data_IF_347914835836
#
_entry.id   IF_347914835836
#
_cell.length_a   1.000
_cell.length_b   1.000
_cell.length_c   1.000
_cell.angle_alpha   90.00
_cell.angle_beta   90.00
_cell.angle_gamma   90.00
#
_symmetry.space_group_name_H-M   'P 1'
#
loop_
_entity.id
_entity.type
_entity.pdbx_description
1 polymer ?
#
# COMPACT_ATOMS: atom_id res chain seq x y z
N UNK A 1 10.12 -13.61 -19.24
CA UNK A 1 9.55 -13.89 -18.16
C UNK A 1 8.42 -13.40 -18.15
N UNK A 2 7.15 -14.20 -18.52
CA UNK A 2 5.87 -13.72 -19.01
C UNK A 2 4.76 -13.85 -17.71
N UNK A 3 5.06 -15.36 -16.91
CA UNK A 3 4.43 -15.69 -16.21
C UNK A 3 4.21 -14.90 -14.59
N UNK A 4 6.11 -14.24 -14.39
CA UNK A 4 6.27 -13.22 -13.39
C UNK A 4 5.74 -11.85 -13.43
N UNK A 5 5.71 -11.16 -14.56
CA UNK A 5 5.05 -9.99 -14.94
C UNK A 5 3.60 -10.05 -14.59
N UNK A 6 2.62 -11.43 -15.09
CA UNK A 6 1.14 -11.47 -15.06
C UNK A 6 0.87 -11.99 -13.73
N UNK A 7 2.01 -12.41 -12.36
CA UNK A 7 1.80 -12.45 -11.42
C UNK A 7 2.16 -11.35 -10.26
N UNK A 8 2.95 -10.49 -11.17
CA UNK A 8 2.49 -9.18 -10.11
C UNK A 8 1.16 -7.63 -10.89
N UNK A 9 0.49 -8.23 -12.03
CA UNK A 9 -0.75 -7.32 -12.09
C UNK A 9 -1.67 -8.76 -11.37
N UNK A 10 -1.57 -9.85 -11.38
CA UNK A 10 -2.78 -10.39 -10.73
C UNK A 10 -2.77 -10.25 -8.76
N UNK A 11 -1.52 -9.84 -8.02
CA UNK A 11 -1.33 -9.05 -6.82
C UNK A 11 -1.28 -7.67 -6.66
N UNK A 12 -1.18 -6.80 -8.11
CA UNK A 12 -1.71 -6.03 -8.04
C UNK A 12 -3.13 -5.38 -7.90
N UNK A 13 -3.84 -6.36 -9.07
CA UNK A 13 -5.51 -6.61 -9.20
C UNK A 13 -5.81 -6.73 -7.89
N UNK A 14 -5.46 -7.66 -6.63
CA UNK A 14 -5.81 -8.54 -5.53
C UNK A 14 -5.78 -7.64 -4.61
N UNK A 15 -4.15 -6.33 -4.60
CA UNK A 15 -4.35 -5.30 -3.53
C UNK A 15 -5.34 -4.25 -3.86
N UNK A 16 -5.64 -3.86 -5.33
CA UNK A 16 -6.51 -3.25 -5.06
C UNK A 16 -8.07 -3.29 -4.67
N UNK A 17 -8.43 -4.92 -4.89
CA UNK A 17 -9.67 -5.08 -4.20
C UNK A 17 -9.53 -5.33 -2.82
N UNK A 18 -8.93 -5.88 -2.41
CA UNK A 18 -8.69 -5.39 -0.63
C UNK A 18 -8.43 -4.03 -0.39
N UNK A 19 -7.78 -3.16 -1.13
CA UNK A 19 -7.88 -1.83 -0.79
C UNK A 19 -9.21 -1.11 -0.73
N UNK A 20 -9.86 -1.45 -1.96
CA UNK A 20 -11.20 -1.01 -1.66
C UNK A 20 -12.22 -1.80 -0.84
N UNK A 21 -12.16 -3.27 -0.23
CA UNK A 21 -12.76 -3.63 0.52
C UNK A 21 -12.53 -3.32 1.95
N UNK A 22 -11.15 -2.81 2.39
CA UNK A 22 -10.97 -2.00 3.68
C UNK A 22 -11.32 -0.48 3.66
N UNK A 23 -10.99 0.61 2.31
CA UNK A 23 -11.87 1.30 2.47
C UNK A 23 -13.50 1.81 2.83
N UNK A 24 -14.30 0.79 1.93
CA UNK A 24 -15.64 0.53 2.11
C UNK A 24 -16.29 -0.60 2.48
N UNK A 25 -15.96 -1.15 4.22
CA UNK A 25 -16.67 -2.60 4.00
C UNK A 25 -17.53 -2.72 3.91
N UNK A 26 -18.65 -1.53 4.21
CA UNK A 26 -20.40 -1.66 3.16
C UNK A 26 -20.41 -2.14 2.24
N UNK A 27 -19.51 -2.37 1.05
CA UNK A 27 -19.27 -2.46 -0.26
C UNK A 27 -19.67 -4.38 -0.07
N UNK A 28 -19.24 -4.97 1.50
CA UNK A 28 -19.28 -6.72 1.59
C UNK A 28 -20.60 -6.68 1.93
N UNK A 29 -21.45 -5.66 2.39
CA UNK A 29 -22.82 -6.12 2.93
C UNK A 29 -23.14 -6.89 4.23
N UNK A 30 -21.74 -6.28 4.67
CA UNK A 30 -21.33 -7.03 6.39
C UNK A 30 -22.17 -6.20 7.42
N UNK A 31 -22.69 -6.21 8.50
CA UNK A 31 -23.18 -5.15 9.20
C UNK A 31 -22.68 -4.92 10.08
N UNK A 32 -22.12 -3.31 10.85
CA UNK A 32 -21.25 -3.38 11.14
C UNK A 32 -20.86 -3.71 12.97
N UNK A 33 -20.42 -5.14 13.38
CA UNK A 33 -19.78 -5.78 14.08
C UNK A 33 -19.32 -4.92 15.15
N UNK A 34 -19.21 -4.29 16.37
CA UNK A 34 -18.26 -4.06 17.57
C UNK A 34 -16.93 -4.73 16.97
N UNK A 35 -15.65 -4.32 16.57
CA UNK A 35 -14.82 -4.58 15.88
C UNK A 35 -14.39 -4.84 14.61
N UNK A 36 -14.81 -4.65 13.47
CA UNK A 36 -14.44 -4.67 11.88
C UNK A 36 -13.75 -3.32 11.88
N UNK A 37 -13.47 -2.26 12.56
CA UNK A 37 -12.48 -1.33 11.99
C UNK A 37 -11.08 -1.89 12.10
N UNK A 38 -10.32 -2.35 13.28
CA UNK A 38 -9.16 -3.58 13.19
C UNK A 38 -8.89 -3.91 12.51
N UNK A 39 -10.10 -5.19 11.61
CA UNK A 39 -10.12 -5.61 10.15
C UNK A 39 -9.98 -4.94 9.44
N UNK A 40 -10.97 -3.52 9.34
CA UNK A 40 -10.63 -2.79 7.96
C UNK A 40 -9.21 -2.16 7.83
N UNK A 41 -8.51 -1.90 8.47
CA UNK A 41 -7.20 -0.91 8.70
C UNK A 41 -6.39 -1.96 8.26
N UNK A 42 -6.43 -3.44 8.99
CA UNK A 42 -5.75 -4.31 8.41
C UNK A 42 -5.64 -5.20 6.91
N UNK A 43 -7.04 -4.85 6.37
CA UNK A 43 -7.62 -5.24 4.75
C UNK A 43 -6.84 -4.23 4.26
N UNK A 44 -7.31 -3.37 4.36
CA UNK A 44 -6.95 -2.04 3.20
C UNK A 44 -5.02 -1.69 3.37
N UNK A 45 -4.73 -1.93 4.77
CA UNK A 45 -3.15 -2.18 4.47
C UNK A 45 -2.12 -2.93 4.15
N UNK A 46 -2.61 -4.56 4.08
CA UNK A 46 -2.61 -5.75 3.25
C UNK A 46 -2.71 -5.47 1.85
N UNK A 47 -3.75 -4.37 1.87
CA UNK A 47 -4.26 -4.00 0.11
C UNK A 47 -3.70 -3.03 -0.58
N UNK A 48 -2.53 -2.41 0.16
CA UNK A 48 -1.93 -1.03 -0.06
C UNK A 48 -0.26 -1.98 -0.61
N UNK A 49 -0.05 -2.86 0.45
CA UNK A 49 1.15 -3.58 0.48
C UNK A 49 1.36 -4.28 -0.81
N UNK A 50 0.28 -5.37 -1.49
CA UNK A 50 0.05 -5.92 -2.12
C UNK A 50 0.15 -5.22 -3.44
N UNK A 51 -0.38 -4.03 -3.82
CA UNK A 51 -0.52 -3.10 -4.52
C UNK A 51 0.82 -2.55 -5.11
N UNK A 52 1.75 -2.17 -4.61
CA UNK A 52 2.90 -1.81 -3.89
C UNK A 52 3.75 -2.50 -4.93
N UNK A 53 3.77 -3.53 -4.04
CA UNK A 53 4.56 -4.66 -4.60
C UNK A 53 4.54 -5.53 -5.66
N UNK A 54 3.08 -5.82 -6.44
CA UNK A 54 2.33 -5.89 -7.46
C UNK A 54 3.02 -4.97 -8.87
N UNK A 55 2.99 -3.83 -8.56
CA UNK A 55 3.49 -2.93 -9.27
C UNK A 55 4.96 -2.47 -9.86
N UNK A 56 5.66 -2.46 -8.52
CA UNK A 56 6.86 -3.08 -8.45
C UNK A 56 7.85 -4.66 -9.57
N UNK A 57 7.23 -5.36 -9.30
CA UNK A 57 7.39 -6.60 -9.65
C UNK A 57 7.11 -6.61 -11.26
N UNK A 58 5.82 -5.92 -11.70
CA UNK A 58 5.31 -5.92 -12.92
C UNK A 58 6.28 -4.64 -13.59
N UNK A 59 6.24 -3.55 -13.62
CA UNK A 59 7.63 -2.91 -14.09
C UNK A 59 9.29 -3.35 -13.76
N UNK A 60 9.83 -4.39 -13.08
CA UNK A 60 10.90 -4.63 -13.29
C UNK A 60 10.51 -5.91 -14.33
N UNK A 61 9.77 -6.74 -14.40
CA UNK A 61 9.63 -8.05 -15.25
C UNK A 61 9.24 -7.73 -16.75
N UNK A 62 8.78 -6.53 -16.82
CA UNK A 62 7.83 -6.26 -18.19
C UNK A 62 8.76 -4.99 -18.75
N UNK A 63 9.54 -4.28 -18.34
CA UNK A 63 10.58 -3.45 -18.87
C UNK A 63 11.84 -3.21 -18.26
N UNK A 64 12.66 -4.08 -17.32
CA UNK A 64 13.92 -4.02 -17.09
C UNK A 64 14.06 -5.60 -16.89
N UNK A 65 13.68 -6.61 -17.58
CA UNK A 65 14.58 -7.93 -17.14
C UNK A 65 15.60 -7.61 -17.58
N UNK A 66 16.53 -8.32 -16.79
CA UNK A 66 17.66 -8.79 -17.40
C UNK A 66 18.69 -7.62 -16.59
N UNK A 67 18.64 -6.60 -16.64
CA UNK A 67 18.94 -5.23 -16.35
C UNK A 67 19.17 -5.15 -14.85
N UNK A 68 20.64 -4.53 -14.43
CA UNK A 68 20.86 -3.94 -12.70
C UNK A 68 19.75 -2.86 -12.70
N UNK A 69 19.67 -2.60 -11.36
CA UNK A 69 18.86 -1.12 -11.04
C UNK A 69 19.88 -0.32 -10.69
N UNK A 70 19.39 1.07 -11.19
CA UNK A 70 20.02 2.46 -11.47
C UNK A 70 20.07 2.81 -10.24
N UNK A 71 20.63 3.96 -9.79
CA UNK A 71 20.72 4.55 -8.51
C UNK A 71 19.34 5.42 -8.13
N UNK A 72 18.52 5.60 -9.24
CA UNK A 72 17.50 6.31 -9.38
C UNK A 72 16.26 5.29 -9.14
N UNK A 73 16.39 4.11 -9.31
CA UNK A 73 15.44 3.16 -9.12
C UNK A 73 15.59 2.51 -7.64
N UNK A 74 16.82 2.54 -7.21
CA UNK A 74 16.83 1.58 -5.96
C UNK A 74 16.41 3.07 -4.92
N UNK A 75 16.53 3.82 -5.57
CA UNK A 75 16.19 5.45 -4.56
C UNK A 75 14.46 5.61 -4.21
N UNK A 76 13.40 5.00 -6.08
CA UNK A 76 12.26 4.58 -6.24
C UNK A 76 11.88 3.52 -5.12
N UNK A 77 12.61 1.96 -5.41
CA UNK A 77 11.82 1.10 -4.49
C UNK A 77 12.05 1.94 -2.88
N UNK A 78 13.22 2.19 -2.47
CA UNK A 78 13.63 2.69 -0.71
C UNK A 78 12.56 3.85 -0.72
N UNK A 79 12.00 4.46 -1.71
CA UNK A 79 10.64 5.42 -1.07
C UNK A 79 9.22 4.94 -1.22
N UNK A 80 9.69 4.17 -2.14
CA UNK A 80 8.22 3.17 -2.17
C UNK A 80 8.03 2.47 -0.92
N UNK A 81 9.06 1.50 -0.14
CA UNK A 81 8.88 1.06 0.93
C UNK A 81 8.54 1.73 2.31
N UNK A 82 9.46 2.73 2.63
CA UNK A 82 9.34 3.83 3.40
C UNK A 82 7.72 4.61 3.29
N UNK A 83 7.25 4.76 2.41
CA UNK A 83 5.62 4.93 2.30
C UNK A 83 4.80 4.02 2.91
N UNK A 84 5.25 3.04 2.68
CA UNK A 84 3.97 1.73 3.25
C UNK A 84 4.84 1.59 4.35
N UNK A 85 5.87 1.93 5.10
CA UNK A 85 6.19 1.82 6.34
C UNK A 85 4.96 3.21 7.30
N UNK A 86 5.67 4.16 6.76
CA UNK A 86 4.72 5.17 7.32
C UNK A 86 2.85 4.97 7.11
N UNK A 87 2.55 3.99 6.34
CA UNK A 87 0.74 4.26 6.45
C UNK A 87 0.71 2.73 7.15
N UNK A 88 1.39 1.63 7.25
CA UNK A 88 1.39 1.22 8.62
C UNK A 88 1.27 1.84 10.01
N UNK A 89 1.99 2.60 10.22
CA UNK A 89 2.41 3.66 11.47
C UNK A 89 1.50 4.17 11.39
N UNK A 90 0.51 4.99 10.70
CA UNK A 90 -0.20 5.86 10.66
C UNK A 90 -1.35 4.61 10.64
N UNK A 91 -1.71 3.83 9.95
CA UNK A 91 -2.74 3.16 10.07
C UNK A 91 -3.79 1.96 11.07
N UNK A 92 -1.76 1.86 11.85
CA UNK A 92 -1.98 0.84 13.39
C UNK A 92 -2.06 2.21 14.31
N UNK A 93 -2.10 3.39 14.56
CA UNK A 93 -1.56 4.24 15.20
C UNK A 93 -2.40 4.12 16.35
N UNK A 94 -3.61 4.33 16.16
CA UNK A 94 -4.63 3.39 17.36
C UNK A 94 -4.78 2.46 18.06
N UNK A 95 -4.26 1.55 17.19
CA UNK A 95 -4.30 -0.01 17.98
C UNK A 95 -3.05 0.03 18.70
N UNK A 96 -1.81 0.82 18.38
CA UNK A 96 -0.41 0.79 19.13
C UNK A 96 -0.86 1.52 20.17
N UNK A 97 -2.05 2.64 20.77
CA UNK A 97 -2.11 3.16 21.64
C UNK A 97 -1.73 4.82 21.46
N UNK A 98 -1.35 5.24 20.80
CA UNK A 98 -0.76 6.30 19.76
C UNK A 98 -1.53 7.38 18.99
N UNK A 99 -2.78 6.89 18.73
CA UNK A 99 -3.72 7.65 17.95
C UNK A 99 -4.81 8.05 19.15
N UNK A 100 -5.51 9.19 18.04
CA UNK A 100 -6.23 9.87 18.96
C UNK A 100 -7.78 9.49 19.52
N UNK A 101 -8.28 7.90 19.07
CA UNK A 101 -9.13 7.57 19.80
C UNK A 101 -8.72 6.16 19.84
N UNK A 102 -8.10 6.10 21.25
CA UNK A 102 -7.99 4.78 22.15
C UNK A 102 -9.54 4.31 22.53
N UNK A 103 -8.89 2.68 22.64
CA UNK A 103 -10.28 1.99 22.72
C UNK A 103 -11.10 2.12 24.07
N UNK A 104 -11.14 3.54 24.65
CA UNK A 104 -11.71 3.78 26.37
C UNK A 104 -12.95 4.61 26.03
N UNK A 105 -13.36 5.14 25.01
CA UNK A 105 -14.61 5.88 24.60
C UNK A 105 -15.81 5.20 24.75
N UNK A 106 -15.99 3.77 24.44
CA UNK A 106 -17.52 3.29 23.76
C UNK A 106 -17.92 3.52 22.97
N UNK A 107 -17.76 4.41 21.76
CA UNK A 107 -17.96 5.03 20.73
C UNK A 107 -16.75 3.84 19.63
N UNK A 108 -17.93 3.25 18.77
CA UNK A 108 -17.07 2.70 17.67
C UNK A 108 -15.03 3.29 17.31
N UNK A 109 -14.49 2.31 16.82
CA UNK A 109 -13.16 2.83 16.21
C UNK A 109 -13.45 3.64 14.99
N UNK A 110 -13.73 5.00 15.59
CA UNK A 110 -13.71 6.49 14.37
C UNK A 110 -12.29 6.59 13.87
N UNK A 111 -12.06 6.02 12.64
CA UNK A 111 -10.48 6.72 11.68
C UNK A 111 -10.17 8.05 11.69
N UNK A 112 -9.62 8.32 12.50
CA UNK A 112 -9.11 9.54 12.79
C UNK A 112 -8.98 10.60 11.15
N UNK A 113 -9.19 11.54 11.66
CA UNK A 113 -8.70 12.41 10.29
C UNK A 113 -7.31 12.54 9.88
N UNK A 114 -6.35 12.41 11.21
CA UNK A 114 -4.91 12.73 11.53
C UNK A 114 -4.59 11.51 10.08
N UNK A 115 -5.49 10.15 10.80
CA UNK A 115 -4.84 9.27 10.33
C UNK A 115 -5.31 8.79 8.95
N UNK A 116 -6.16 9.24 8.33
CA UNK A 116 -6.47 9.06 7.08
C UNK A 116 -5.66 9.58 6.32
N UNK A 117 -5.38 11.12 6.67
CA UNK A 117 -4.61 11.66 5.79
C UNK A 117 -3.23 11.48 5.90
N UNK A 118 -2.50 10.61 7.27
CA UNK A 118 -1.22 9.87 7.11
C UNK A 118 -1.15 8.97 6.26
N UNK A 119 -2.23 8.15 6.06
CA UNK A 119 -2.31 7.06 5.47
C UNK A 119 -2.24 7.48 4.08
N UNK A 120 -3.02 8.50 3.59
CA UNK A 120 -3.15 9.06 2.22
C UNK A 120 -1.85 9.60 1.80
N UNK A 121 -1.36 10.71 2.31
CA UNK A 121 0.13 11.23 2.31
C UNK A 121 1.05 9.79 1.93
N UNK A 122 1.07 8.90 2.79
CA UNK A 122 1.78 7.77 2.72
C UNK A 122 1.47 6.86 1.68
N UNK A 123 0.64 6.57 1.01
CA UNK A 123 0.42 5.82 0.25
C UNK A 123 0.41 6.77 -1.66
N UNK A 124 0.38 8.28 -1.29
CA UNK A 124 1.38 8.81 -2.27
C UNK A 124 2.71 8.75 -2.30
N UNK A 125 3.45 9.17 -1.31
CA UNK A 125 5.20 8.56 -0.74
C UNK A 125 5.26 7.67 -1.57
N UNK A 126 4.83 6.50 -1.57
CA UNK A 126 4.70 4.89 -1.73
C UNK A 126 4.83 4.54 -3.31
N UNK A 127 3.23 5.33 -4.08
CA UNK A 127 3.03 5.73 -5.54
C UNK A 127 4.10 6.19 -6.15
N UNK A 128 4.75 7.35 -5.58
CA UNK A 128 5.57 8.07 -5.69
C UNK A 128 6.80 7.53 -6.60
N UNK A 129 7.53 6.63 -5.60
CA UNK A 129 8.66 6.08 -5.05
C UNK A 129 8.45 4.89 -6.73
N UNK A 130 7.52 4.06 -6.60
CA UNK A 130 6.64 2.97 -7.90
C UNK A 130 7.06 4.20 -8.98
N UNK A 131 6.54 5.22 -9.25
CA UNK A 131 6.16 6.14 -10.34
C UNK A 131 7.99 6.45 -10.82
N UNK A 132 9.13 6.62 -10.00
CA UNK A 132 10.15 7.13 -9.90
C UNK A 132 10.67 5.86 -10.68
N UNK A 133 10.45 4.45 -10.06
CA UNK A 133 11.01 3.66 -10.35
C UNK A 133 10.97 3.24 -11.78
N UNK A 134 9.55 3.19 -11.98
CA UNK A 134 9.07 3.15 -13.73
C UNK A 134 9.90 4.24 -14.74
N UNK A 135 10.00 5.29 -14.56
CA UNK A 135 9.97 6.09 -15.36
C UNK A 135 11.70 6.16 -15.37
N UNK A 136 12.32 6.19 -13.82
CA UNK A 136 13.55 6.43 -14.50
C UNK A 136 15.36 5.53 -14.89
N UNK A 137 14.33 4.27 -15.32
CA UNK A 137 15.31 3.39 -15.80
C UNK A 137 15.63 3.32 -17.36
N UNK A 138 16.94 3.29 -17.58
CA UNK A 138 17.84 3.12 -18.54
C UNK A 138 17.71 1.95 -19.32
N UNK A 139 17.89 1.53 -20.43
CA UNK A 139 17.51 0.45 -20.64
C UNK A 139 19.33 0.48 -22.02
N UNK A 140 19.50 1.72 -22.21
CA UNK A 140 20.23 2.52 -23.15
C UNK A 140 22.14 1.95 -22.57
N UNK A 141 22.22 1.36 -22.13
CA UNK A 141 24.05 0.90 -21.23
C UNK A 141 24.19 -0.31 -22.27
N UNK A 142 24.79 -0.42 -23.45
CA UNK A 142 25.83 -0.79 -24.10
C UNK A 142 26.68 0.56 -25.24
#
# INVERSE_FOLDING_TARGET
>A
MPRIAQFGIALGALGTVLTFMGLFPGVTGLNPAKGIGIVQIFTMLMGFTLLIFGALIYVKFTFYVGHTANLAQQIGIRLSLTGLLFAAMSGMADIVGFGSHGSATGTQPLFGMLQAIGIIGSFIIAALGVLIYAVSGNIDSE
#
